data_IF_195040669850
#
_entry.id   IF_195040669850
#
_cell.length_a   1.000
_cell.length_b   1.000
_cell.length_c   1.000
_cell.angle_alpha   90.00
_cell.angle_beta   90.00
_cell.angle_gamma   90.00
#
_symmetry.space_group_name_H-M   'P 1'
#
loop_
_entity.id
_entity.type
_entity.pdbx_description
1 polymer ?
#
# COMPACT_ATOMS: atom_id res chain seq x y z
N UNK A 1 18.97 25.65 9.72
CA UNK A 1 18.85 24.74 10.12
C UNK A 1 18.60 23.36 8.74
N UNK A 2 19.85 22.97 8.37
CA UNK A 2 19.53 21.94 8.00
C UNK A 2 19.25 20.60 7.68
N UNK A 3 18.05 20.60 8.12
CA UNK A 3 17.30 19.10 8.95
C UNK A 3 17.04 18.28 7.94
N UNK A 4 17.76 17.64 7.64
CA UNK A 4 17.80 16.37 6.36
C UNK A 4 16.82 15.31 7.28
N UNK A 5 15.60 15.50 7.34
CA UNK A 5 14.37 14.24 7.99
C UNK A 5 14.31 13.11 7.26
N UNK A 6 15.71 12.19 7.13
CA UNK A 6 15.53 10.73 6.45
C UNK A 6 14.37 9.84 7.23
N UNK A 7 12.87 10.67 6.54
CA UNK A 7 12.09 9.95 7.64
C UNK A 7 11.71 8.57 6.21
N UNK A 8 12.36 7.42 7.27
CA UNK A 8 12.11 6.37 6.63
C UNK A 8 10.61 5.77 6.36
N UNK A 9 10.05 5.56 5.09
CA UNK A 9 8.82 4.85 5.62
C UNK A 9 8.10 3.24 5.24
N UNK A 10 7.73 2.65 6.32
CA UNK A 10 7.88 1.53 6.44
C UNK A 10 6.80 1.06 5.83
N UNK A 11 6.24 0.30 4.91
CA UNK A 11 5.43 -0.76 4.06
C UNK A 11 4.77 -1.86 5.19
N UNK A 12 3.38 -2.13 4.79
CA UNK A 12 3.08 -3.57 5.29
C UNK A 12 2.10 -3.87 4.33
N UNK A 13 2.09 -5.55 4.39
CA UNK A 13 1.08 -5.95 3.25
C UNK A 13 0.34 -7.03 4.19
N UNK A 14 -1.30 -6.65 4.48
CA UNK A 14 -2.31 -7.19 5.19
C UNK A 14 -2.94 -7.79 4.32
N UNK A 15 -3.15 -8.94 4.77
CA UNK A 15 -4.74 -10.21 3.96
C UNK A 15 -5.73 -9.59 5.27
N UNK A 16 -7.16 -8.93 4.63
CA UNK A 16 -7.93 -8.42 5.81
C UNK A 16 -9.35 -9.82 5.41
N UNK A 17 -10.06 -10.25 5.91
CA UNK A 17 -11.00 -10.81 5.55
C UNK A 17 -12.43 -9.59 5.93
N UNK A 18 -12.53 -8.66 7.19
CA UNK A 18 -13.20 -7.56 7.23
C UNK A 18 -12.62 -6.45 6.87
N UNK A 19 -14.00 -5.68 5.65
CA UNK A 19 -13.14 -4.21 5.09
C UNK A 19 -13.28 -3.30 6.68
N UNK A 20 -13.37 -3.13 7.89
CA UNK A 20 -13.41 -1.87 8.52
C UNK A 20 -12.45 -1.17 9.40
N UNK A 21 -12.04 -0.65 8.29
CA UNK A 21 -11.14 0.70 8.60
C UNK A 21 -11.57 1.88 9.67
N UNK A 22 -10.50 1.35 10.82
CA UNK A 22 -11.04 3.04 11.74
C UNK A 22 -9.85 3.93 11.63
N UNK A 23 -10.43 5.21 11.13
CA UNK A 23 -9.77 6.30 10.36
C UNK A 23 -9.97 7.38 11.74
N UNK A 24 -8.52 7.45 11.72
CA UNK A 24 -8.19 8.90 12.15
C UNK A 24 -8.55 9.74 11.94
N UNK A 25 -8.87 11.12 12.47
CA UNK A 25 -9.54 12.37 12.63
C UNK A 25 -8.63 13.21 11.22
N UNK A 26 -7.38 12.74 10.87
CA UNK A 26 -6.48 13.72 10.14
C UNK A 26 -6.54 12.95 9.10
N UNK A 27 -7.13 11.65 9.09
CA UNK A 27 -7.24 11.28 7.43
C UNK A 27 -8.46 11.72 6.69
N UNK A 28 -7.75 12.42 5.43
CA UNK A 28 -8.80 12.64 4.55
C UNK A 28 -10.08 11.22 3.87
N UNK A 29 -9.84 10.74 3.92
CA UNK A 29 -10.28 9.84 2.95
C UNK A 29 -9.96 8.43 2.37
N UNK A 30 -10.35 6.92 2.61
CA UNK A 30 -9.89 5.52 2.00
C UNK A 30 -11.04 5.30 0.89
N UNK A 31 -10.65 4.53 -0.07
CA UNK A 31 -11.47 3.88 -0.87
C UNK A 31 -10.49 2.40 -1.12
N UNK A 32 -11.47 1.44 -1.95
CA UNK A 32 -10.82 -0.23 -1.99
C UNK A 32 -10.85 0.51 -3.61
N UNK A 33 -9.54 -0.23 -3.89
CA UNK A 33 -9.19 -0.29 -5.35
C UNK A 33 -8.63 -1.74 -6.09
N UNK A 34 -9.07 -1.82 -7.41
CA UNK A 34 -8.39 -2.64 -7.46
C UNK A 34 -7.03 -2.56 -8.17
N UNK A 35 -5.76 -3.45 -8.18
CA UNK A 35 -4.41 -3.36 -8.24
C UNK A 35 -3.95 -2.09 -9.54
N UNK A 36 -4.67 -2.63 -10.68
CA UNK A 36 -4.25 -1.78 -11.62
C UNK A 36 -4.94 -0.48 -11.48
N UNK A 37 -6.03 -0.07 -10.98
CA UNK A 37 -6.72 1.18 -10.82
C UNK A 37 -5.91 1.76 -9.56
N UNK A 38 -5.53 1.72 -8.69
CA UNK A 38 -4.64 2.10 -7.73
C UNK A 38 -3.44 2.48 -7.88
N UNK A 39 -2.65 1.50 -9.15
CA UNK A 39 -1.26 2.41 -10.16
C UNK A 39 -1.81 3.95 -10.64
N UNK A 40 -3.06 3.94 -11.22
CA UNK A 40 -3.06 5.50 -11.67
C UNK A 40 -3.13 6.92 -10.79
N UNK A 41 -3.77 6.45 -9.54
CA UNK A 41 -3.73 7.81 -8.34
C UNK A 41 -2.61 7.44 -7.66
N UNK A 42 -1.53 6.80 -7.58
CA UNK A 42 -0.61 7.11 -6.77
C UNK A 42 0.45 7.93 -7.22
N UNK A 43 0.88 9.31 -6.23
CA UNK A 43 1.87 10.02 -7.31
C UNK A 43 2.95 9.41 -7.26
N UNK A 44 3.74 9.36 -6.26
CA UNK A 44 5.14 8.76 -5.74
C UNK A 44 5.36 7.63 -6.63
N UNK A 45 6.72 7.81 -7.12
CA UNK A 45 7.15 6.43 -7.88
C UNK A 45 7.29 5.45 -7.23
N UNK A 46 8.41 5.80 -6.19
CA UNK A 46 8.40 4.55 -5.06
C UNK A 46 7.39 3.70 -4.48
N UNK A 47 6.11 4.59 -4.50
CA UNK A 47 4.53 4.06 -3.54
C UNK A 47 4.63 3.04 -4.83
N UNK A 48 4.73 3.77 -6.37
CA UNK A 48 3.81 2.77 -7.23
C UNK A 48 4.88 1.19 -6.99
N UNK A 49 6.66 1.42 -7.06
CA UNK A 49 7.31 0.23 -7.13
C UNK A 49 6.95 -0.58 -5.98
N UNK A 50 6.57 -0.10 -4.69
CA UNK A 50 5.92 -0.64 -3.99
C UNK A 50 4.69 -1.58 -3.76
N UNK A 51 3.85 -0.99 -4.38
CA UNK A 51 2.70 -1.38 -4.91
C UNK A 51 2.93 -2.33 -5.86
N UNK A 52 3.61 -2.45 -6.89
CA UNK A 52 3.68 -3.58 -7.93
C UNK A 52 4.51 -4.63 -7.38
N UNK A 53 5.91 -4.86 -5.95
CA UNK A 53 6.42 -5.65 -5.20
C UNK A 53 5.20 -6.43 -4.70
N UNK A 54 4.22 -5.90 -3.83
CA UNK A 54 3.61 -5.87 -2.82
C UNK A 54 2.49 -7.26 -3.77
N UNK A 55 2.18 -6.85 -5.48
CA UNK A 55 1.38 -7.57 -5.96
C UNK A 55 1.93 -8.84 -6.09
N UNK A 56 3.16 -8.69 -7.00
CA UNK A 56 3.86 -9.95 -7.27
C UNK A 56 4.22 -11.15 -6.11
N UNK A 57 4.55 -10.53 -4.54
CA UNK A 57 4.28 -11.70 -3.73
C UNK A 57 3.06 -11.70 -2.87
N UNK A 58 2.22 -11.17 -3.07
CA UNK A 58 1.51 -12.05 -2.98
C UNK A 58 0.33 -13.23 -4.06
N UNK A 59 0.74 -12.69 -5.50
CA UNK A 59 0.32 -13.53 -6.64
C UNK A 59 1.60 -14.87 -5.98
N UNK A 60 2.87 -14.89 -5.80
CA UNK A 60 3.44 -16.12 -5.53
C UNK A 60 3.11 -16.60 -3.74
N UNK A 61 2.46 -15.89 -2.76
CA UNK A 61 1.87 -16.82 -2.40
C UNK A 61 0.84 -17.61 -2.81
N UNK A 62 -0.01 -16.78 -2.96
CA UNK A 62 -1.49 -17.78 -3.49
C UNK A 62 -1.03 -18.84 -4.74
N UNK A 63 -0.40 -18.67 -5.51
CA UNK A 63 0.19 -19.66 -6.11
C UNK A 63 0.74 -20.82 -5.45
N UNK A 64 1.91 -20.65 -3.95
CA UNK A 64 2.21 -21.80 -3.49
C UNK A 64 1.09 -22.19 -2.71
N UNK A 65 0.28 -21.85 -2.34
CA UNK A 65 -0.95 -22.46 -1.16
C UNK A 65 -2.16 -23.24 -2.43
N UNK A 66 -1.69 -23.40 -3.79
CA UNK A 66 -2.75 -24.47 -4.44
C UNK A 66 -1.83 -25.81 -5.07
#
# INVERSE_FOLDING_TARGET
>A
NDEQFEKTVYYYLFIVDDVSVNIEKTFLGYGWFYFDEASKYITYKNDKKILKNAIKKLREAFKASL
#
